data_IF_434001802774
#
_entry.id   IF_434001802774
#
_cell.length_a   1.000
_cell.length_b   1.000
_cell.length_c   1.000
_cell.angle_alpha   90.00
_cell.angle_beta   90.00
_cell.angle_gamma   90.00
#
_symmetry.space_group_name_H-M   'P 1'
#
loop_
_entity.id
_entity.type
_entity.pdbx_description
1 polymer ?
#
# COMPACT_ATOMS: atom_id res chain seq x y z
N UNK A 1 9.47 -12.64 -19.04
CA UNK A 1 9.39 -11.48 -18.15
C UNK A 1 7.73 -11.69 -17.91
N UNK A 2 6.92 -11.16 -16.78
CA UNK A 2 5.64 -11.03 -16.72
C UNK A 2 5.06 -9.70 -17.39
N UNK A 3 3.99 -10.14 -18.27
CA UNK A 3 3.28 -8.99 -19.09
C UNK A 3 2.93 -7.40 -18.26
N UNK A 4 2.23 -7.57 -17.04
CA UNK A 4 2.08 -6.86 -15.95
C UNK A 4 2.87 -5.75 -16.05
N UNK A 5 4.02 -5.71 -15.55
CA UNK A 5 5.27 -4.96 -15.70
C UNK A 5 5.09 -3.76 -16.60
N UNK A 6 5.30 -4.45 -17.72
CA UNK A 6 5.02 -3.23 -19.12
C UNK A 6 3.61 -2.75 -18.48
N UNK A 7 2.57 -3.48 -18.72
CA UNK A 7 1.22 -2.86 -18.40
C UNK A 7 1.26 -1.41 -17.12
N UNK A 8 2.25 -1.78 -16.05
CA UNK A 8 2.37 -0.53 -15.33
C UNK A 8 2.83 0.58 -15.45
N UNK A 9 3.74 0.90 -15.93
CA UNK A 9 4.03 2.15 -16.31
C UNK A 9 4.61 2.67 -17.76
N UNK A 10 4.67 1.88 -18.42
CA UNK A 10 4.35 2.27 -20.19
C UNK A 10 5.83 2.82 -20.73
N UNK A 11 6.91 2.66 -19.70
CA UNK A 11 8.37 3.48 -19.69
C UNK A 11 9.07 2.00 -20.12
N UNK A 12 8.49 0.90 -20.66
CA UNK A 12 9.68 -0.16 -20.82
C UNK A 12 9.99 -1.29 -19.69
N UNK A 13 9.89 -2.21 -20.11
CA UNK A 13 10.66 -3.77 -19.34
C UNK A 13 11.40 -3.07 -17.90
N UNK A 14 12.32 -2.73 -18.68
CA UNK A 14 14.01 -2.28 -17.68
C UNK A 14 13.60 -1.29 -16.94
N UNK A 15 12.76 0.15 -17.09
CA UNK A 15 12.77 1.18 -16.36
C UNK A 15 11.68 0.62 -15.13
N UNK A 16 10.63 -0.06 -15.56
CA UNK A 16 9.77 -0.69 -15.02
C UNK A 16 9.83 -1.78 -13.88
N UNK A 17 10.67 -2.71 -14.52
CA UNK A 17 11.79 -3.41 -13.31
C UNK A 17 12.74 -2.75 -12.15
N UNK A 18 13.57 -1.60 -12.88
CA UNK A 18 14.55 -0.61 -11.60
C UNK A 18 13.56 -0.01 -10.46
N UNK A 19 12.08 0.78 -10.89
CA UNK A 19 11.18 1.05 -10.69
C UNK A 19 11.15 0.33 -9.43
N UNK A 20 10.46 -1.00 -9.54
CA UNK A 20 9.63 -1.80 -8.91
C UNK A 20 10.66 -2.47 -8.02
N UNK A 21 12.00 -2.24 -8.32
CA UNK A 21 12.73 -2.75 -7.88
C UNK A 21 13.62 -1.66 -6.45
N UNK A 22 13.15 -0.52 -6.83
CA UNK A 22 13.72 0.81 -5.85
C UNK A 22 12.14 0.80 -4.48
N UNK A 23 10.84 0.84 -5.22
CA UNK A 23 9.94 0.59 -4.27
C UNK A 23 10.37 -0.70 -3.36
N UNK A 24 10.86 -1.59 -3.20
CA UNK A 24 10.88 -2.88 -2.84
C UNK A 24 12.06 -2.73 -1.86
N UNK A 25 13.15 -2.36 -2.51
CA UNK A 25 14.20 -1.61 -1.53
C UNK A 25 14.17 -0.54 -0.29
N UNK A 26 12.96 -0.01 -0.53
CA UNK A 26 12.55 1.49 0.60
C UNK A 26 10.88 0.31 1.40
N UNK A 27 11.35 -0.54 1.01
CA UNK A 27 9.67 -1.05 2.15
C UNK A 27 8.37 -0.36 1.28
N UNK A 28 8.22 -0.01 0.14
CA UNK A 28 7.30 1.31 -0.35
C UNK A 28 6.31 0.60 -1.31
N UNK A 29 4.66 0.82 -1.19
CA UNK A 29 3.72 0.42 -2.70
C UNK A 29 3.68 1.66 -2.95
N UNK A 30 3.42 1.27 -4.28
CA UNK A 30 2.56 2.58 -5.03
C UNK A 30 1.04 2.01 -5.11
N UNK A 31 0.41 2.85 -5.40
CA UNK A 31 -0.86 3.06 -5.85
C UNK A 31 -1.40 1.64 -6.53
N UNK A 32 -1.18 1.32 -7.57
CA UNK A 32 -1.05 0.07 -8.39
C UNK A 32 -0.69 -1.37 -8.02
N UNK A 33 0.76 -1.29 -7.28
CA UNK A 33 1.03 -2.40 -5.75
C UNK A 33 -0.10 -2.40 -5.33
N UNK A 34 -0.98 -2.03 -4.46
CA UNK A 34 -1.95 -2.38 -3.47
C UNK A 34 -2.77 -3.21 -3.74
N UNK A 35 -3.13 -3.49 -5.16
CA UNK A 35 -4.53 -3.76 -5.88
C UNK A 35 -4.10 -4.68 -6.49
N UNK A 36 -2.53 -4.98 -7.08
CA UNK A 36 -1.58 -6.24 -7.34
C UNK A 36 -1.45 -7.57 -6.39
N UNK A 37 -0.97 -6.52 -5.43
CA UNK A 37 -0.51 -7.43 -4.30
C UNK A 37 -1.90 -7.65 -3.19
N UNK A 38 -2.74 -7.51 -3.34
CA UNK A 38 -4.13 -7.79 -2.93
C UNK A 38 -4.47 -9.23 -3.95
N UNK A 39 -4.10 -8.52 -4.88
CA UNK A 39 -5.13 -9.66 -6.03
C UNK A 39 -4.17 -11.12 -5.82
N UNK A 40 -2.84 -10.65 -6.00
CA UNK A 40 -1.92 -12.12 -5.46
C UNK A 40 -2.03 -12.39 -4.37
N UNK A 41 -1.94 -12.10 -3.38
CA UNK A 41 -2.62 -12.20 -1.94
C UNK A 41 -3.78 -13.29 -1.95
N UNK A 42 -4.29 -12.98 -2.84
CA UNK A 42 -5.57 -13.55 -2.89
C UNK A 42 -5.96 -14.58 -3.34
N UNK A 43 -4.47 -14.93 -4.10
CA UNK A 43 -5.00 -16.37 -4.90
C UNK A 43 -3.58 -17.46 -4.28
N UNK A 44 -3.37 -16.82 -3.05
CA UNK A 44 -2.62 -17.64 -2.27
C UNK A 44 -3.83 -18.75 -1.34
N UNK A 45 -3.55 -19.96 -0.99
CA UNK A 45 -4.13 -20.79 -0.62
C UNK A 45 -4.98 -20.31 0.69
N UNK A 46 -4.08 -20.23 1.68
CA UNK A 46 -4.92 -20.21 3.12
C UNK A 46 -5.68 -18.53 3.27
N UNK A 47 -4.60 -17.53 2.53
CA UNK A 47 -4.71 -16.04 3.12
C UNK A 47 -6.10 -15.91 2.01
N UNK A 48 -6.03 -16.51 1.01
CA UNK A 48 -7.42 -15.99 -0.12
C UNK A 48 -8.87 -16.96 0.52
N UNK A 49 -8.40 -18.02 1.20
CA UNK A 49 -9.36 -18.28 1.58
C UNK A 49 -10.15 -17.53 2.98
N UNK A 50 -9.35 -17.46 3.65
CA UNK A 50 -10.03 -16.25 4.76
C UNK A 50 -10.62 -15.04 4.86
N UNK A 51 -9.74 -14.69 3.55
CA UNK A 51 -10.86 -13.25 3.08
C UNK A 51 -12.17 -13.93 2.42
N UNK A 52 -11.98 -15.30 1.42
CA UNK A 52 -13.31 -15.48 0.61
C UNK A 52 -15.13 -15.46 1.90
N UNK A 53 -14.22 -16.41 2.95
CA UNK A 53 -14.67 -16.59 4.25
C UNK A 53 -15.05 -15.74 4.99
N UNK A 54 -14.88 -14.32 4.99
CA UNK A 54 -15.15 -13.28 5.55
C UNK A 54 -15.72 -12.60 5.28
N UNK A 55 -15.48 -12.25 3.48
CA UNK A 55 -16.55 -11.46 2.27
C UNK A 55 -18.00 -12.35 1.76
N UNK A 56 -18.26 -13.41 2.57
CA UNK A 56 -19.73 -13.91 1.57
C UNK A 56 -20.08 -13.20 0.70
N UNK A 57 -20.66 -11.47 0.87
CA UNK A 57 -21.54 -11.03 0.01
C UNK A 57 -21.00 -10.10 -0.43
N UNK A 58 -20.54 -9.56 -1.78
CA UNK A 58 -19.36 -8.61 -2.35
C UNK A 58 -20.59 -7.44 -3.22
N UNK A 59 -20.28 -6.45 -2.81
CA UNK A 59 -21.19 -5.50 -3.87
C UNK A 59 -19.99 -4.30 -4.46
N UNK A 60 -19.78 -3.81 -5.66
CA UNK A 60 -19.07 -3.03 -6.66
C UNK A 60 -20.45 -1.81 -6.61
N UNK A 61 -20.08 -0.36 -6.50
CA UNK A 61 -20.77 0.43 -7.05
C UNK A 61 -19.62 1.30 -8.06
N UNK A 62 -20.34 2.39 -9.02
CA UNK A 62 -19.13 2.91 -10.36
C UNK A 62 -18.87 1.76 -11.14
N UNK A 63 -19.31 0.46 -11.07
CA UNK A 63 -18.33 -0.36 -11.74
C UNK A 63 -17.53 0.13 -13.19
N UNK A 64 -18.43 1.27 -13.60
CA UNK A 64 -18.46 1.60 -15.08
C UNK A 64 -16.83 1.89 -15.24
N UNK A 65 -16.27 2.39 -13.75
CA UNK A 65 -15.20 2.82 -13.69
C UNK A 65 -14.04 1.93 -13.34
N UNK A 66 -14.18 0.78 -13.26
CA UNK A 66 -13.31 -0.06 -12.56
C UNK A 66 -12.51 -0.68 -13.48
N UNK A 67 -11.16 -1.00 -13.26
CA UNK A 67 -10.24 -1.63 -13.79
C UNK A 67 -10.09 -3.37 -13.95
N UNK A 68 -9.87 -3.94 -15.41
CA UNK A 68 -10.09 -5.65 -14.92
C UNK A 68 -9.00 -6.09 -13.98
N UNK A 69 -8.06 -5.17 -13.02
CA UNK A 69 -7.73 -6.00 -12.36
C UNK A 69 -7.85 -5.74 -11.43
N UNK A 70 -8.66 -4.47 -10.75
CA UNK A 70 -9.66 -4.32 -9.60
C UNK A 70 -10.74 -5.36 -9.60
N UNK A 71 -11.28 -5.69 -10.58
CA UNK A 71 -12.30 -6.61 -10.81
C UNK A 71 -11.71 -8.05 -10.49
N UNK A 72 -10.78 -8.45 -10.98
CA UNK A 72 -9.64 -9.82 -10.36
C UNK A 72 -9.98 -9.72 -8.78
N UNK A 73 -9.51 -8.62 -8.07
CA UNK A 73 -9.76 -8.66 -6.81
C UNK A 73 -11.05 -9.14 -5.82
N UNK A 74 -12.13 -8.22 -6.69
CA UNK A 74 -13.42 -8.46 -6.41
C UNK A 74 -14.09 -10.28 -6.57
N UNK A 75 -13.43 -10.21 -7.97
CA UNK A 75 -13.49 -11.40 -8.46
C UNK A 75 -13.06 -12.74 -7.45
N UNK A 76 -11.75 -12.96 -7.19
CA UNK A 76 -10.97 -13.49 -6.26
C UNK A 76 -11.85 -13.56 -4.57
N UNK A 77 -12.33 -12.39 -4.46
CA UNK A 77 -13.51 -12.74 -2.87
C UNK A 77 -14.63 -13.19 -2.82
N UNK A 78 -15.35 -13.16 -4.18
CA UNK A 78 -16.99 -13.55 -4.52
C UNK A 78 -16.59 -15.34 -5.45
N UNK A 79 -16.09 -15.32 -6.06
CA UNK A 79 -15.77 -16.45 -6.51
C UNK A 79 -16.33 -17.92 -6.02
N UNK A 80 -15.73 -17.88 -4.58
CA UNK A 80 -16.38 -19.16 -3.87
C UNK A 80 -17.58 -19.04 -3.50
N UNK A 81 -18.62 -18.10 -3.18
CA UNK A 81 -19.98 -18.07 -2.82
C UNK A 81 -20.84 -17.65 -4.00
N UNK A 82 -20.14 -17.40 -5.15
CA UNK A 82 -21.22 -16.56 -6.14
C UNK A 82 -21.85 -15.15 -6.00
N UNK A 83 -22.14 -14.97 -4.74
CA UNK A 83 -22.69 -13.80 -3.93
C UNK A 83 -21.96 -12.49 -4.47
N UNK A 84 -22.16 -11.40 -5.98
CA UNK A 84 -21.43 -10.70 -6.51
C UNK A 84 -22.69 -9.82 -7.27
N UNK A 85 -22.86 -8.56 -6.14
CA UNK A 85 -23.55 -7.55 -7.01
C UNK A 85 -22.54 -6.47 -8.02
N UNK A 86 -22.53 -6.79 -8.97
CA UNK A 86 -22.17 -5.15 -9.64
C UNK A 86 -23.07 -3.70 -9.85
N UNK A 87 -22.96 -2.88 -9.74
CA UNK A 87 -23.74 -1.64 -9.89
C UNK A 87 -22.72 -0.55 -10.26
N UNK A 88 -23.67 -0.02 -11.68
CA UNK A 88 -23.35 1.21 -12.17
C UNK A 88 -23.93 1.61 -13.41
N UNK A 89 -24.04 2.24 -14.43
CA UNK A 89 -24.24 2.83 -15.59
C UNK A 89 -22.75 3.13 -16.18
N UNK A 90 -23.11 2.20 -17.38
CA UNK A 90 -22.06 2.30 -18.61
C UNK A 90 -22.01 3.36 -19.71
N UNK A 91 -22.98 4.31 -19.57
CA UNK A 91 -22.85 5.56 -19.94
C UNK A 91 -22.30 6.70 -19.39
N UNK A 92 -22.30 7.00 -18.23
CA UNK A 92 -21.19 7.66 -17.30
C UNK A 92 -19.91 6.81 -17.11
N UNK A 93 -19.15 6.53 -17.68
CA UNK A 93 -17.52 5.81 -18.08
C UNK A 93 -16.84 7.34 -17.90
N UNK A 94 -16.41 7.79 -17.00
CA UNK A 94 -15.62 8.84 -17.40
C UNK A 94 -13.83 8.63 -16.79
N UNK A 95 -13.71 7.42 -16.12
CA UNK A 95 -12.09 7.40 -15.75
C UNK A 95 -11.46 6.31 -16.81
N UNK A 96 -11.91 5.87 -18.27
CA UNK A 96 -11.29 4.91 -18.93
C UNK A 96 -9.45 5.55 -19.26
N UNK A 97 -9.08 6.76 -19.35
CA UNK A 97 -7.55 7.25 -19.59
C UNK A 97 -7.38 6.59 -17.94
N UNK A 98 -8.00 6.08 -17.00
CA UNK A 98 -7.07 5.50 -16.13
C UNK A 98 -7.07 4.06 -15.85
N UNK A 99 -7.65 3.58 -17.44
CA UNK A 99 -7.54 1.71 -17.54
C UNK A 99 -8.98 1.16 -17.62
N UNK A 100 -9.96 2.18 -17.09
CA UNK A 100 -11.42 1.63 -17.15
C UNK A 100 -11.61 0.73 -18.44
N UNK A 101 -12.02 -0.62 -18.19
CA UNK A 101 -12.48 -0.88 -19.69
C UNK A 101 -13.98 -1.48 -19.39
N UNK A 102 -15.13 -0.51 -19.08
CA UNK A 102 -16.30 -1.26 -18.77
C UNK A 102 -17.25 -2.42 -19.60
N UNK A 103 -16.80 -2.52 -20.54
CA UNK A 103 -17.28 -3.61 -21.78
C UNK A 103 -16.72 -5.20 -22.02
N UNK A 104 -15.49 -4.53 -21.32
CA UNK A 104 -14.78 -5.72 -21.56
C UNK A 104 -15.13 -6.35 -19.69
N UNK A 105 -14.79 -5.81 -18.78
CA UNK A 105 -15.35 -6.12 -17.55
C UNK A 105 -17.10 -6.99 -17.27
N UNK A 106 -17.75 -6.29 -18.36
CA UNK A 106 -18.90 -6.82 -18.23
C UNK A 106 -18.99 -7.90 -18.90
N UNK A 107 -18.22 -8.22 -19.91
CA UNK A 107 -18.17 -9.57 -20.38
C UNK A 107 -17.32 -10.41 -20.07
N UNK A 108 -16.18 -10.15 -18.41
CA UNK A 108 -15.59 -11.12 -17.87
C UNK A 108 -16.30 -11.38 -16.98
N UNK A 109 -17.16 -10.98 -16.39
CA UNK A 109 -18.04 -10.71 -15.18
C UNK A 109 -19.33 -11.87 -15.56
N UNK A 110 -20.02 -11.40 -16.66
CA UNK A 110 -21.07 -12.58 -17.24
C UNK A 110 -20.29 -13.75 -17.48
N UNK A 111 -18.88 -13.79 -18.05
CA UNK A 111 -18.49 -15.24 -18.12
C UNK A 111 -18.30 -15.95 -16.74
N UNK A 112 -17.78 -14.91 -15.87
CA UNK A 112 -17.83 -15.85 -14.40
C UNK A 112 -18.82 -16.05 -13.65
N UNK A 113 -19.73 -15.32 -13.61
CA UNK A 113 -20.80 -15.19 -12.90
C UNK A 113 -21.97 -15.78 -13.18
N UNK A 114 -22.91 -15.69 -14.49
CA UNK A 114 -23.36 -15.75 -15.12
C UNK A 114 -24.88 -14.63 -14.45
N UNK A 115 -24.85 -13.84 -14.31
CA UNK A 115 -25.34 -12.70 -13.32
C UNK A 115 -26.93 -12.61 -14.26
N UNK A 116 -27.81 -12.18 -13.08
CA UNK A 116 -28.89 -11.83 -13.48
C UNK A 116 -28.87 -9.96 -13.81
N UNK A 117 -29.64 -9.12 -14.86
CA UNK A 117 -29.47 -8.23 -14.89
C UNK A 117 -30.74 -7.61 -14.42
N UNK A 118 -31.01 -6.03 -13.32
CA UNK A 118 -31.99 -5.94 -13.07
C UNK A 118 -31.45 -4.30 -13.73
N UNK A 119 -32.42 -3.14 -14.13
CA UNK A 119 -32.49 -1.98 -14.71
C UNK A 119 -33.46 -1.33 -13.74
N UNK A 120 -32.84 -0.34 -12.93
CA UNK A 120 -33.01 0.93 -12.61
C UNK A 120 -33.96 1.92 -13.55
N UNK A 121 -35.37 1.59 -14.25
CA UNK A 121 -35.33 2.92 -15.08
C UNK A 121 -36.33 4.32 -14.84
N UNK A 122 -36.56 4.28 -13.51
CA UNK A 122 -36.53 5.68 -12.70
C UNK A 122 -35.54 6.66 -12.19
N UNK A 123 -35.69 7.94 -12.74
CA UNK A 123 -34.36 9.04 -12.32
C UNK A 123 -35.72 9.41 -11.07
N UNK A 124 -35.05 9.63 -9.97
CA UNK A 124 -35.85 10.37 -9.10
C UNK A 124 -35.00 11.90 -8.79
N UNK A 125 -34.03 12.22 -9.12
CA UNK A 125 -32.87 12.88 -8.68
C UNK A 125 -33.62 14.21 -9.93
N UNK A 126 -33.61 14.41 -10.70
CA UNK A 126 -33.89 15.01 -11.99
C UNK A 126 -35.29 15.84 -12.17
N UNK A 127 -35.45 16.88 -12.59
CA UNK A 127 -37.14 17.24 -13.21
C UNK A 127 -37.00 16.66 -14.73
N UNK A 128 -38.21 16.53 -15.14
CA UNK A 128 -38.44 16.40 -16.50
C UNK A 128 -37.68 17.09 -17.24
N UNK A 129 -38.00 18.21 -17.40
CA UNK A 129 -37.12 18.85 -18.24
C UNK A 129 -35.70 18.86 -18.30
N UNK A 130 -34.87 19.07 -17.40
CA UNK A 130 -33.38 18.23 -17.38
C UNK A 130 -33.25 16.86 -17.74
N UNK A 131 -33.93 15.77 -17.15
CA UNK A 131 -34.14 14.56 -17.91
C UNK A 131 -34.02 14.71 -19.27
N UNK A 132 -34.81 15.15 -20.01
CA UNK A 132 -35.38 15.08 -21.20
C UNK A 132 -33.72 15.86 -22.13
N UNK A 133 -33.19 16.91 -21.59
CA UNK A 133 -32.62 17.41 -22.23
C UNK A 133 -30.97 16.50 -22.13
N UNK A 134 -30.61 15.88 -21.04
CA UNK A 134 -29.45 14.71 -20.78
C UNK A 134 -30.11 14.06 -21.88
N UNK A 135 -30.73 12.96 -21.65
CA UNK A 135 -31.19 11.89 -22.59
C UNK A 135 -31.63 12.49 -23.87
N UNK A 136 -31.36 13.52 -24.63
CA UNK A 136 -30.88 13.91 -26.08
C UNK A 136 -29.68 13.94 -26.49
N UNK A 137 -29.07 14.43 -25.18
CA UNK A 137 -27.26 14.64 -25.85
C UNK A 137 -27.34 12.70 -25.91
N UNK A 138 -27.87 12.42 -24.88
CA UNK A 138 -27.33 10.60 -24.74
C UNK A 138 -27.67 10.00 -25.93
N UNK A 139 -28.26 10.20 -26.71
CA UNK A 139 -29.05 9.83 -28.34
C UNK A 139 -27.79 10.08 -29.39
N UNK A 140 -26.83 11.15 -29.04
CA UNK A 140 -25.75 11.40 -29.68
C UNK A 140 -24.75 10.33 -29.38
N UNK A 141 -24.81 9.52 -28.47
CA UNK A 141 -23.71 8.44 -27.84
C UNK A 141 -23.53 7.59 -29.53
N UNK A 142 -22.82 6.72 -29.67
CA UNK A 142 -22.67 5.68 -30.86
C UNK A 142 -22.75 4.33 -29.88
N UNK A 143 -22.66 4.01 -29.42
CA UNK A 143 -23.06 2.72 -28.04
C UNK A 143 -23.89 3.75 -26.86
N UNK A 144 -25.22 3.41 -26.96
CA UNK A 144 -26.30 3.90 -25.68
C UNK A 144 -26.75 2.47 -25.04
N UNK A 145 -26.00 2.57 -23.51
CA UNK A 145 -26.58 1.09 -22.43
C UNK A 145 -27.75 1.74 -21.20
N UNK A 146 -27.69 2.93 -21.32
CA UNK A 146 -29.20 3.42 -20.57
C UNK A 146 -30.55 4.18 -20.98
N UNK A 147 -31.76 3.68 -20.73
CA UNK A 147 -32.84 4.54 -21.14
C UNK A 147 -33.61 4.47 -20.03
N UNK A 148 -33.64 5.77 -19.41
CA UNK A 148 -33.90 6.28 -18.02
C UNK A 148 -35.55 7.08 -18.28
N UNK A 149 -36.22 7.47 -17.25
CA UNK A 149 -37.78 7.93 -17.63
C UNK A 149 -37.71 8.44 -16.48
N UNK A 150 -38.13 9.94 -16.34
CA UNK A 150 -38.62 10.59 -15.02
C UNK A 150 -39.58 9.83 -14.01
N UNK A 151 -39.39 9.80 -13.25
CA UNK A 151 -40.15 9.14 -12.02
C UNK A 151 -41.60 9.93 -11.93
N UNK A 152 -42.21 9.13 -11.35
CA UNK A 152 -43.55 9.51 -11.42
C UNK A 152 -43.98 10.82 -10.84
N UNK A 153 -43.48 10.95 -9.87
CA UNK A 153 -42.97 12.50 -8.92
C UNK A 153 -42.25 13.34 -9.33
N UNK A 154 -41.73 13.02 -10.25
CA UNK A 154 -40.59 14.09 -10.93
C UNK A 154 -41.71 15.47 -11.39
N UNK A 155 -41.07 16.42 -10.78
CA UNK A 155 -42.15 17.70 -11.37
C UNK A 155 -41.19 18.30 -12.58
N UNK A 156 -42.15 18.78 -13.19
CA UNK A 156 -41.68 19.63 -14.75
C UNK A 156 -40.22 19.96 -15.01
N UNK A 157 -39.60 21.23 -13.71
CA UNK A 157 -38.99 21.61 -13.84
C UNK A 157 -38.47 23.29 -14.57
N UNK A 158 -38.09 24.10 -14.39
CA UNK A 158 -37.33 25.15 -15.23
C UNK A 158 -36.89 24.54 -16.55
N UNK A 159 -36.89 25.43 -17.70
CA UNK A 159 -36.38 25.02 -18.75
C UNK A 159 -34.43 25.08 -18.44
N UNK A 160 -34.32 24.05 -19.02
CA UNK A 160 -32.41 24.58 -19.20
C UNK A 160 -32.14 26.05 -19.61
N UNK A 161 -31.49 26.89 -19.13
CA UNK A 161 -30.97 28.02 -19.61
C UNK A 161 -29.44 27.81 -19.85
N UNK A 162 -29.29 28.16 -21.30
CA UNK A 162 -28.07 28.43 -21.54
C UNK A 162 -28.05 29.98 -22.12
N UNK A 163 -26.54 30.56 -21.54
CA UNK A 163 -25.91 31.77 -21.73
C UNK A 163 -24.42 32.23 -22.55
N UNK A 164 -24.59 33.01 -23.50
CA UNK A 164 -23.10 32.87 -24.65
C UNK A 164 -22.55 34.41 -23.65
N UNK A 165 -21.87 34.50 -23.01
CA UNK A 165 -20.72 35.28 -22.34
C UNK A 165 -19.83 35.61 -23.63
N UNK A 166 -19.70 36.98 -23.97
CA UNK A 166 -18.25 37.19 -24.63
C UNK A 166 -17.04 37.36 -24.28
N UNK A 167 -16.60 37.07 -22.78
CA UNK A 167 -15.15 37.17 -22.47
C UNK A 167 -15.73 36.30 -21.24
N UNK A 168 -14.53 35.87 -20.40
CA UNK A 168 -14.95 34.93 -18.80
C UNK A 168 -15.40 36.15 -17.77
N UNK A 169 -14.87 37.18 -17.87
CA UNK A 169 -15.20 38.01 -17.04
C UNK A 169 -16.94 38.28 -16.80
N UNK A 170 -17.44 38.14 -18.14
CA UNK A 170 -18.75 38.11 -18.32
C UNK A 170 -19.70 36.90 -17.75
N UNK A 171 -19.13 35.36 -18.22
CA UNK A 171 -19.35 34.41 -17.74
C UNK A 171 -19.85 34.92 -16.14
N UNK A 172 -18.87 35.06 -15.48
CA UNK A 172 -18.83 35.34 -14.22
C UNK A 172 -20.04 35.96 -13.54
N UNK A 173 -19.38 37.52 -14.32
CA UNK A 173 -21.12 38.21 -13.81
C UNK A 173 -22.32 37.74 -14.06
N UNK A 174 -22.81 37.06 -14.87
CA UNK A 174 -23.65 36.03 -15.30
C UNK A 174 -23.92 35.14 -14.30
N UNK A 175 -23.06 34.20 -14.13
CA UNK A 175 -23.10 33.39 -12.80
C UNK A 175 -23.61 33.94 -11.20
N UNK A 176 -22.34 34.81 -11.16
CA UNK A 176 -22.70 35.56 -9.92
C UNK A 176 -24.29 36.10 -9.39
N UNK A 177 -24.78 36.56 -10.81
CA UNK A 177 -25.94 37.47 -11.01
C UNK A 177 -27.15 35.75 -10.51
N UNK A 178 -26.87 34.85 -11.52
CA UNK A 178 -27.85 34.08 -11.37
C UNK A 178 -27.85 33.00 -10.09
N UNK A 179 -26.65 33.09 -9.35
CA UNK A 179 -26.72 32.78 -8.21
C UNK A 179 -27.21 33.58 -6.82
N UNK A 180 -26.90 34.81 -6.74
CA UNK A 180 -27.85 36.18 -6.05
C UNK A 180 -28.91 35.57 -6.51
N UNK A 181 -29.74 35.73 -7.49
CA UNK A 181 -31.17 35.49 -7.63
C UNK A 181 -31.45 34.31 -7.13
N UNK A 182 -30.95 33.34 -7.06
CA UNK A 182 -31.31 32.06 -6.76
C UNK A 182 -31.75 32.02 -4.93
N UNK A 183 -30.59 33.08 -4.24
CA UNK A 183 -30.56 33.33 -2.81
C UNK A 183 -31.74 34.31 -2.75
N UNK A 184 -31.62 34.89 -3.22
CA UNK A 184 -32.74 36.15 -3.03
C UNK A 184 -33.93 35.99 -3.45
N UNK A 185 -34.54 35.11 -4.07
CA UNK A 185 -36.09 35.27 -4.97
C UNK A 185 -36.37 33.38 -4.71
N UNK A 186 -35.62 32.69 -4.34
CA UNK A 186 -35.83 31.37 -4.30
C UNK A 186 -35.43 30.94 -2.97
N UNK A 187 -34.51 31.75 -2.11
CA UNK A 187 -34.58 31.28 -0.74
C UNK A 187 -33.68 30.16 -0.62
N UNK A 188 -32.79 29.57 -1.42
CA UNK A 188 -31.55 28.43 -1.65
C UNK A 188 -30.37 29.08 -0.82
N UNK A 189 -29.89 28.37 -0.16
CA UNK A 189 -28.31 28.25 0.62
C UNK A 189 -26.83 28.05 -0.67
N UNK A 190 -26.10 29.00 -0.60
CA UNK A 190 -25.02 28.36 -1.77
C UNK A 190 -24.47 27.01 -1.49
N UNK A 191 -24.65 26.25 -0.63
CA UNK A 191 -24.51 24.66 -0.18
C UNK A 191 -25.33 24.02 -1.20
N UNK A 192 -26.60 24.75 -1.56
CA UNK A 192 -26.99 23.78 -2.63
C UNK A 192 -27.12 24.15 -4.23
N UNK A 193 -25.83 24.71 -4.25
CA UNK A 193 -25.52 24.84 -5.85
C UNK A 193 -24.01 24.39 -5.80
N UNK A 194 -24.13 23.86 -7.22
CA UNK A 194 -22.53 23.45 -7.67
C UNK A 194 -22.37 24.18 -9.13
N UNK A 195 -21.08 24.61 -9.18
CA UNK A 195 -20.62 24.67 -10.45
C UNK A 195 -19.31 23.86 -11.14
N UNK A 196 -19.57 23.37 -11.85
CA UNK A 196 -19.25 22.51 -12.87
C UNK A 196 -18.03 22.68 -13.80
N UNK A 197 -16.71 22.79 -13.63
CA UNK A 197 -16.27 23.30 -15.13
C UNK A 197 -15.05 21.86 -15.64
N UNK A 198 -14.45 22.19 -16.69
CA UNK A 198 -13.66 20.71 -17.19
C UNK A 198 -12.49 20.90 -16.60
N UNK A 199 -12.20 21.89 -16.08
CA UNK A 199 -10.47 21.87 -15.52
C UNK A 199 -10.36 22.62 -14.33
N UNK A 200 -9.36 21.98 -13.67
CA UNK A 200 -9.03 22.15 -12.02
C UNK A 200 -8.69 23.91 -12.11
N UNK A 201 -8.03 24.49 -12.94
CA UNK A 201 -7.56 25.94 -13.50
C UNK A 201 -8.55 26.83 -13.65
N UNK A 202 -9.73 26.67 -14.26
CA UNK A 202 -10.93 26.98 -14.08
C UNK A 202 -11.84 27.11 -13.37
N UNK A 203 -12.25 26.29 -12.39
CA UNK A 203 -12.63 26.23 -10.69
C UNK A 203 -12.00 27.26 -10.04
N UNK A 204 -10.51 27.50 -10.11
CA UNK A 204 -9.83 28.37 -9.19
C UNK A 204 -10.14 29.55 -9.73
N UNK A 205 -10.09 30.31 -11.02
CA UNK A 205 -10.43 31.39 -11.65
C UNK A 205 -11.92 31.62 -11.39
N UNK A 206 -12.98 30.88 -11.74
CA UNK A 206 -13.55 30.97 -11.37
C UNK A 206 -14.54 31.13 -9.92
N UNK A 207 -13.73 30.43 -8.81
CA UNK A 207 -13.57 30.69 -7.17
C UNK A 207 -13.62 31.87 -6.87
N UNK A 208 -12.05 32.31 -7.84
CA UNK A 208 -11.88 33.84 -7.34
C UNK A 208 -12.64 34.90 -7.87
N UNK A 209 -13.30 35.01 -8.59
CA UNK A 209 -13.80 35.22 -9.59
C UNK A 209 -15.69 36.28 -8.82
N UNK A 210 -16.07 34.49 -8.06
CA UNK A 210 -16.95 34.86 -7.42
C UNK A 210 -16.89 35.06 -6.17
N UNK A 211 -15.61 34.80 -5.29
CA UNK A 211 -15.35 35.43 -4.33
C UNK A 211 -15.01 37.29 -4.43
N UNK A 212 -14.56 37.81 -5.09
CA UNK A 212 -14.37 39.11 -5.58
C UNK A 212 -15.79 39.71 -5.15
N UNK A 213 -16.95 39.31 -6.05
CA UNK A 213 -18.30 39.53 -5.98
C UNK A 213 -18.73 38.92 -4.97
N UNK A 214 -18.68 38.92 -4.21
CA UNK A 214 -19.19 38.42 -2.10
C UNK A 214 -19.57 37.35 -2.37
N UNK A 215 -19.46 36.37 -3.11
CA UNK A 215 -20.54 35.17 -2.95
C UNK A 215 -19.12 33.65 -2.59
N UNK A 216 -19.27 33.48 -1.63
CA UNK A 216 -18.87 31.93 -0.77
C UNK A 216 -18.40 30.96 -1.88
N UNK A 217 -17.38 30.39 -2.04
CA UNK A 217 -17.22 29.68 -3.07
C UNK A 217 -15.86 28.63 -2.14
N UNK A 218 -16.43 26.83 -2.47
CA UNK A 218 -15.16 26.21 -1.60
C UNK A 218 -15.07 25.31 -3.07
N UNK A 219 -13.39 25.03 -3.33
CA UNK A 219 -13.39 24.37 -4.43
C UNK A 219 -12.77 22.91 -4.01
N UNK A 220 -12.66 21.82 -4.61
CA UNK A 220 -12.40 20.53 -4.59
C UNK A 220 -10.84 20.50 -3.89
N UNK A 221 -9.63 21.27 -4.27
CA UNK A 221 -8.65 21.58 -3.77
C UNK A 221 -8.57 22.06 -2.31
N UNK A 222 -8.95 22.33 -1.63
CA UNK A 222 -9.08 22.65 0.03
C UNK A 222 -7.89 21.55 0.67
N UNK A 223 -8.14 20.24 -0.21
CA UNK A 223 -7.14 19.30 0.20
C UNK A 223 -5.78 19.74 0.03
N UNK A 224 -4.97 20.32 -0.45
CA UNK A 224 -4.09 21.05 -1.41
C UNK A 224 -3.39 21.14 0.53
N UNK A 225 -3.86 21.14 1.64
CA UNK A 225 -3.10 21.56 2.96
C UNK A 225 -2.28 20.00 2.72
N UNK A 226 -2.37 19.06 2.49
CA UNK A 226 -1.49 17.51 2.57
C UNK A 226 -0.68 17.60 1.31
N UNK A 227 -0.57 18.39 0.73
CA UNK A 227 0.41 18.53 -0.74
C UNK A 227 1.11 20.09 -0.12
N UNK A 228 1.08 20.70 0.92
CA UNK A 228 2.38 21.94 1.66
C UNK A 228 3.44 21.66 1.91
N UNK A 229 4.17 22.22 1.77
CA UNK A 229 5.57 21.57 1.98
C UNK A 229 5.77 21.39 2.94
N UNK A 230 5.70 22.26 4.27
CA UNK A 230 5.95 22.19 5.38
C UNK A 230 5.36 20.92 5.85
N UNK A 231 4.03 20.75 5.90
CA UNK A 231 2.98 18.96 5.91
C UNK A 231 3.48 18.50 5.34
N UNK A 232 4.00 17.62 4.02
CA UNK A 232 4.44 16.79 3.49
C UNK A 232 5.91 16.67 4.46
N UNK A 233 6.49 17.57 4.67
CA UNK A 233 8.23 17.06 5.48
C UNK A 233 7.63 17.10 7.13
N UNK A 234 6.63 17.09 7.76
CA UNK A 234 6.57 16.88 8.48
C UNK A 234 5.48 15.01 8.34
N UNK A 235 5.06 14.52 7.70
CA UNK A 235 4.49 13.57 7.06
C UNK A 235 5.72 12.66 6.94
N UNK A 236 6.83 13.32 6.48
CA UNK A 236 8.32 12.24 5.99
C UNK A 236 8.80 12.14 7.24
N UNK A 237 9.06 12.81 8.56
CA UNK A 237 9.49 12.47 9.48
C UNK A 237 8.41 11.55 10.58
N UNK A 238 7.33 11.21 10.09
CA UNK A 238 6.09 10.22 10.86
C UNK A 238 6.72 8.96 9.96
N UNK A 239 6.57 8.88 8.32
CA UNK A 239 6.74 7.50 7.58
C UNK A 239 8.40 7.26 8.10
N UNK A 240 9.01 7.98 8.38
CA UNK A 240 11.04 7.56 8.68
C UNK A 240 10.21 6.68 10.06
N UNK A 241 9.67 7.26 10.99
CA UNK A 241 9.13 6.28 12.52
C UNK A 241 8.77 5.33 12.34
N UNK A 242 8.17 5.30 11.38
CA UNK A 242 6.97 4.14 10.95
C UNK A 242 7.55 2.93 9.92
N UNK A 243 8.72 3.65 8.57
CA UNK A 243 9.44 3.04 8.15
C UNK A 243 10.78 3.79 8.21
N UNK A 244 11.80 3.09 8.74
CA UNK A 244 12.91 3.72 8.57
C UNK A 244 13.76 3.29 6.94
N UNK A 245 13.10 2.38 6.82
CA UNK A 245 13.78 2.06 4.75
C UNK A 245 13.36 3.06 3.51
N UNK A 246 12.20 3.87 4.22
CA UNK A 246 11.50 4.87 3.17
C UNK A 246 12.43 6.23 2.98
N UNK A 247 13.60 5.73 1.76
CA UNK A 247 14.45 6.71 1.20
C UNK A 247 13.66 7.98 0.93
N UNK A 248 12.80 7.89 0.30
CA UNK A 248 11.57 8.94 -0.44
C UNK A 248 11.58 9.87 0.65
N UNK A 249 10.92 9.78 2.04
CA UNK A 249 10.53 10.46 3.00
C UNK A 249 12.28 10.60 3.54
N UNK A 250 13.14 9.85 3.67
CA UNK A 250 14.64 10.34 4.37
C UNK A 250 15.34 11.62 3.29
N UNK A 251 15.30 11.09 2.10
CA UNK A 251 15.58 12.56 1.30
C UNK A 251 15.22 13.58 1.15
N UNK A 252 13.03 13.90 1.76
CA UNK A 252 12.79 15.06 1.85
C UNK A 252 13.18 15.96 3.09
N UNK A 253 13.76 14.94 4.61
CA UNK A 253 13.84 15.09 5.93
C UNK A 253 15.81 15.75 5.62
N UNK A 254 16.27 15.21 4.77
CA UNK A 254 17.40 15.77 4.33
C UNK A 254 17.75 16.74 3.53
N UNK A 255 16.84 16.94 2.84
CA UNK A 255 16.94 18.16 1.57
C UNK A 255 16.39 18.96 2.45
N UNK A 256 15.61 19.38 3.75
CA UNK A 256 14.87 20.40 4.58
C UNK A 256 15.88 20.75 4.82
N UNK A 257 17.07 20.36 4.99
CA UNK A 257 18.23 20.93 6.50
C UNK A 257 19.42 21.02 5.93
N UNK A 258 19.94 20.31 4.93
CA UNK A 258 20.97 20.85 4.09
C UNK A 258 20.80 22.41 3.00
N UNK A 259 21.64 23.17 2.50
CA UNK A 259 21.69 23.89 1.79
C UNK A 259 21.81 22.74 0.74
N UNK A 260 21.87 23.64 -0.83
CA UNK A 260 22.20 23.75 -2.22
C UNK A 260 23.22 22.93 -2.25
N UNK A 261 24.35 23.57 -1.90
CA UNK A 261 25.54 23.12 -2.19
C UNK A 261 25.87 21.90 -1.62
N UNK A 262 25.49 21.48 -0.02
CA UNK A 262 25.78 20.46 0.75
C UNK A 262 24.85 19.32 0.50
N UNK A 263 23.61 19.55 -0.04
CA UNK A 263 22.77 18.65 -1.19
C UNK A 263 23.21 17.68 -2.07
N UNK A 264 23.98 19.08 -3.41
CA UNK A 264 24.41 18.70 -4.66
C UNK A 264 25.51 17.23 -3.75
N UNK A 265 26.97 18.03 -3.33
CA UNK A 265 27.75 17.47 -2.65
C UNK A 265 27.27 15.81 -2.06
N UNK A 266 26.30 15.81 -0.98
CA UNK A 266 25.49 14.23 -0.87
C UNK A 266 25.41 14.15 -2.04
N UNK A 267 24.18 14.53 -2.96
CA UNK A 267 23.82 13.57 -3.92
C UNK A 267 25.15 12.96 -5.00
N UNK A 268 25.56 13.68 -5.17
CA UNK A 268 27.15 13.47 -6.31
C UNK A 268 27.76 12.31 -5.50
N UNK A 269 28.00 12.54 -4.09
CA UNK A 269 28.82 11.23 -3.56
C UNK A 269 27.64 9.86 -3.20
N UNK A 270 26.54 9.76 -2.71
CA UNK A 270 25.65 8.84 -2.47
C UNK A 270 24.55 8.50 -3.48
N UNK A 271 24.59 8.96 -4.64
CA UNK A 271 23.81 8.72 -6.17
C UNK A 271 24.77 7.61 -6.66
N UNK A 272 24.24 6.54 -7.07
CA UNK A 272 24.53 4.96 -7.89
C UNK A 272 25.39 4.49 -6.79
N UNK A 273 25.84 4.27 -5.68
CA UNK A 273 26.16 3.60 -5.11
C UNK A 273 24.99 2.57 -4.13
N UNK A 274 25.58 1.13 -3.39
CA UNK A 274 24.04 0.62 -3.05
C UNK A 274 24.23 1.24 -1.54
N UNK A 275 23.96 2.42 -1.43
CA UNK A 275 23.66 3.37 -0.70
C UNK A 275 22.38 4.28 -0.42
N UNK A 276 21.23 4.23 0.74
CA UNK A 276 20.00 4.65 0.66
C UNK A 276 20.44 5.98 1.29
N UNK A 277 19.31 7.19 1.25
CA UNK A 277 19.36 8.36 1.66
C UNK A 277 18.94 7.81 3.37
N UNK A 278 17.73 7.24 3.67
CA UNK A 278 17.52 6.35 5.12
C UNK A 278 18.24 5.69 5.53
N UNK A 279 19.85 5.28 4.86
CA UNK A 279 20.78 4.36 5.86
C UNK A 279 21.89 5.72 6.24
N UNK A 280 21.83 7.29 6.22
CA UNK A 280 22.40 7.93 6.67
C UNK A 280 21.29 8.53 8.26
N UNK A 281 20.59 8.48 8.38
CA UNK A 281 19.33 8.76 9.20
C UNK A 281 19.37 7.73 10.26
N UNK A 282 20.10 6.78 9.95
CA UNK A 282 20.10 5.60 11.37
C UNK A 282 20.63 5.80 12.28
N UNK A 283 20.55 5.52 13.79
CA UNK A 283 21.24 5.79 14.50
C UNK A 283 22.87 5.42 14.39
N UNK A 284 22.70 3.75 13.97
CA UNK A 284 24.18 3.09 13.80
C UNK A 284 24.98 4.24 12.89
N UNK A 285 24.80 5.01 11.89
CA UNK A 285 25.28 5.16 11.01
C UNK A 285 25.86 7.38 11.30
N UNK A 286 25.18 7.34 12.60
CA UNK A 286 25.70 8.34 13.35
C UNK A 286 27.16 8.38 14.04
N UNK A 287 26.99 6.95 15.04
CA UNK A 287 28.05 6.47 15.92
C UNK A 287 29.03 5.65 14.98
N UNK A 288 28.73 4.94 14.28
CA UNK A 288 29.83 4.53 12.93
C UNK A 288 30.48 5.08 12.26
N UNK A 289 29.86 5.69 11.30
CA UNK A 289 29.93 6.85 10.34
C UNK A 289 29.77 6.60 9.22
N UNK A 290 29.42 4.76 9.02
CA UNK A 290 29.41 4.80 7.64
C UNK A 290 28.42 3.17 7.78
N UNK A 291 26.64 3.23 7.31
CA UNK A 291 25.67 2.74 7.05
C UNK A 291 25.82 1.23 7.15
N UNK A 292 27.56 0.51 6.82
CA UNK A 292 27.63 -0.87 6.89
C UNK A 292 29.12 -0.97 7.38
N UNK A 293 29.80 -0.26 8.00
CA UNK A 293 31.20 -0.22 8.97
C UNK A 293 30.84 -1.13 9.79
N UNK A 294 30.24 -1.05 10.59
CA UNK A 294 29.90 -2.47 11.91
C UNK A 294 30.08 -4.02 11.54
N UNK A 295 29.69 -3.84 9.93
CA UNK A 295 28.91 -5.11 9.77
C UNK A 295 30.69 -5.39 9.25
N UNK A 296 31.08 -4.91 8.26
CA UNK A 296 32.58 -5.16 7.60
C UNK A 296 33.52 -5.43 9.10
N UNK A 297 33.36 -4.71 10.04
CA UNK A 297 34.28 -4.78 11.13
C UNK A 297 34.02 -6.16 11.81
N UNK A 298 33.09 -6.50 12.00
CA UNK A 298 32.27 -7.70 12.98
C UNK A 298 32.59 -9.17 11.96
N UNK A 299 32.69 -8.81 10.75
CA UNK A 299 32.92 -10.30 9.80
C UNK A 299 34.47 -9.84 9.47
N UNK A 300 35.02 -9.11 9.25
CA UNK A 300 36.75 -9.28 9.12
C UNK A 300 37.67 -9.47 10.34
N UNK A 301 37.03 -9.27 11.21
CA UNK A 301 37.72 -9.30 12.63
C UNK A 301 37.14 -9.37 13.90
N UNK A 302 35.54 -9.31 13.91
CA UNK A 302 34.94 -9.42 14.89
C UNK A 302 33.94 -11.03 15.14
N UNK A 303 32.84 -10.73 15.70
CA UNK A 303 31.74 -12.34 15.98
C UNK A 303 30.56 -11.78 15.10
N UNK A 304 30.37 -12.21 14.82
CA UNK A 304 28.97 -12.52 13.53
C UNK A 304 28.57 -14.02 14.02
N UNK A 305 27.24 -13.63 14.27
CA UNK A 305 26.07 -15.00 14.69
C UNK A 305 25.00 -14.92 14.22
N UNK A 306 25.16 -15.76 13.09
CA UNK A 306 23.75 -16.24 12.34
C UNK A 306 23.41 -16.82 12.99
N UNK A 307 21.67 -16.58 12.94
CA UNK A 307 20.75 -17.25 14.14
C UNK A 307 19.16 -16.91 12.73
N UNK A 308 18.88 -18.47 13.86
CA UNK A 308 17.31 -18.96 12.77
C UNK A 308 16.49 -19.04 14.53
N UNK A 309 15.36 -19.40 14.26
CA UNK A 309 14.55 -19.72 15.22
C UNK A 309 12.97 -20.19 14.69
N UNK A 310 12.84 -21.17 15.42
CA UNK A 310 10.97 -21.58 15.02
C UNK A 310 10.39 -21.37 15.97
N UNK A 311 8.91 -21.21 15.81
CA UNK A 311 8.29 -20.73 16.62
C UNK A 311 6.91 -21.38 16.55
N UNK A 312 6.16 -21.43 17.67
CA UNK A 312 4.91 -21.56 17.47
C UNK A 312 3.64 -20.67 17.17
N UNK A 313 3.83 -19.45 16.72
CA UNK A 313 3.18 -18.87 15.64
C UNK A 313 3.99 -17.22 15.83
N UNK A 314 3.18 -16.25 15.60
CA UNK A 314 4.17 -14.99 14.65
C UNK A 314 4.02 -14.35 15.81
N UNK A 315 3.30 -14.17 16.69
CA UNK A 315 3.26 -13.04 17.84
C UNK A 315 4.11 -13.15 18.75
N UNK A 316 5.01 -12.53 18.63
CA UNK A 316 5.77 -11.85 20.00
C UNK A 316 5.18 -11.80 21.56
N UNK A 317 4.26 -11.17 21.38
CA UNK A 317 2.99 -11.26 22.72
C UNK A 317 2.39 -12.42 23.18
N UNK A 318 2.75 -13.82 22.55
CA UNK A 318 2.34 -14.94 23.18
C UNK A 318 2.64 -16.50 23.20
N UNK A 319 3.24 -16.07 21.46
CA UNK A 319 4.14 -17.53 20.84
C UNK A 319 5.21 -17.49 21.49
N UNK A 320 5.60 -19.05 21.28
CA UNK A 320 6.94 -19.49 22.25
C UNK A 320 7.98 -19.32 21.12
N UNK A 321 9.46 -19.66 21.44
CA UNK A 321 10.06 -20.11 20.71
C UNK A 321 10.37 -21.69 21.21
N UNK A 322 10.38 -22.45 20.01
CA UNK A 322 10.61 -24.22 20.45
C UNK A 322 11.96 -24.63 19.62
N UNK A 323 13.15 -23.83 19.05
CA UNK A 323 14.23 -23.92 18.01
C UNK A 323 15.00 -22.99 18.76
N UNK A 324 16.34 -22.97 18.32
CA UNK A 324 17.32 -21.61 18.20
C UNK A 324 18.37 -22.65 17.96
N UNK A 325 18.64 -22.38 16.52
CA UNK A 325 19.65 -22.76 15.84
C UNK A 325 20.96 -21.14 15.30
N UNK A 326 22.38 -21.57 15.96
CA UNK A 326 22.85 -20.55 15.40
C UNK A 326 24.03 -20.75 15.39
N UNK A 327 24.90 -20.33 14.60
CA UNK A 327 26.12 -20.27 13.88
C UNK A 327 27.14 -18.81 14.38
N UNK A 328 28.36 -19.06 14.87
CA UNK A 328 29.28 -18.34 15.75
C UNK A 328 30.48 -17.86 14.70
N UNK A 329 30.35 -17.30 13.58
CA UNK A 329 31.39 -17.05 12.64
C UNK A 329 32.38 -15.83 13.21
N UNK A 330 33.77 -16.15 13.21
CA UNK A 330 34.96 -15.34 13.54
C UNK A 330 35.63 -15.18 12.15
N UNK A 331 36.29 -14.21 12.00
CA UNK A 331 36.76 -14.01 10.68
C UNK A 331 36.23 -14.56 9.35
N UNK A 332 34.87 -14.40 9.54
CA UNK A 332 33.81 -14.88 8.28
C UNK A 332 33.99 -16.85 8.16
N UNK A 333 34.36 -17.24 9.60
CA UNK A 333 34.71 -18.91 9.39
C UNK A 333 34.15 -19.29 10.20
N UNK A 334 33.19 -20.34 10.40
CA UNK A 334 32.65 -21.33 11.68
C UNK A 334 33.41 -21.45 12.73
N UNK A 335 32.67 -21.23 14.09
CA UNK A 335 33.99 -21.89 14.73
C UNK A 335 33.26 -22.49 15.63
N UNK A 336 31.46 -22.17 16.44
CA UNK A 336 30.67 -22.76 16.89
C UNK A 336 29.57 -22.92 16.76
N UNK A 337 28.77 -23.64 17.41
CA UNK A 337 27.23 -23.98 16.82
C UNK A 337 26.54 -23.86 18.39
N UNK A 338 25.04 -23.26 18.23
CA UNK A 338 24.27 -23.63 18.84
C UNK A 338 22.90 -24.11 18.40
N UNK A 339 22.69 -25.20 18.85
CA UNK A 339 21.47 -25.69 18.57
C UNK A 339 20.62 -26.60 19.65
N UNK A 340 19.74 -25.67 19.94
CA UNK A 340 18.39 -26.19 21.28
C UNK A 340 17.05 -26.08 21.24
N UNK A 341 16.62 -27.12 22.14
CA UNK A 341 14.97 -27.10 21.96
C UNK A 341 14.50 -26.76 23.13
N UNK A 342 13.56 -26.08 23.07
CA UNK A 342 12.65 -25.32 24.32
C UNK A 342 11.41 -26.44 24.20
N UNK A 343 10.90 -26.64 25.79
CA UNK A 343 9.89 -27.40 26.31
C UNK A 343 8.94 -25.95 26.30
N UNK A 344 7.53 -26.35 24.80
CA UNK A 344 6.93 -25.55 24.92
C UNK A 344 5.37 -25.43 26.40
N UNK A 345 5.20 -24.09 27.10
CA UNK A 345 4.45 -24.22 28.36
C UNK A 345 2.79 -24.27 27.32
N UNK A 346 2.21 -23.37 26.34
CA UNK A 346 1.32 -23.64 25.73
C UNK A 346 1.26 -25.11 24.77
N UNK A 347 0.19 -24.46 23.49
CA UNK A 347 -0.04 -25.48 22.28
C UNK A 347 0.87 -25.17 21.29
N UNK A 348 1.71 -26.21 20.71
CA UNK A 348 2.25 -25.97 19.51
C UNK A 348 1.15 -25.49 18.24
N UNK A 349 0.12 -25.83 18.02
CA UNK A 349 -0.77 -26.14 17.45
C UNK A 349 -0.18 -26.15 15.66
N UNK A 350 -0.79 -25.41 14.53
CA UNK A 350 -0.44 -25.55 12.91
C UNK A 350 0.85 -25.46 13.06
N UNK A 351 2.11 -25.07 13.84
CA UNK A 351 3.22 -24.69 13.10
C UNK A 351 3.99 -26.21 13.69
N UNK A 352 3.25 -26.72 13.75
CA UNK A 352 4.29 -28.22 13.49
C UNK A 352 4.52 -28.31 12.16
N UNK A 353 3.29 -28.54 11.32
CA UNK A 353 3.66 -28.48 9.52
C UNK A 353 4.21 -27.57 9.18
N UNK A 354 4.95 -26.25 9.70
CA UNK A 354 5.73 -25.57 9.72
C UNK A 354 7.47 -26.12 10.01
N UNK A 355 7.63 -26.35 11.06
CA UNK A 355 9.02 -26.67 11.53
C UNK A 355 8.96 -27.83 11.51
N UNK A 356 8.45 -28.30 11.69
CA UNK A 356 8.70 -30.42 11.26
C UNK A 356 8.75 -31.00 12.94
N UNK A 357 8.49 -30.19 13.75
CA UNK A 357 8.36 -30.47 15.06
C UNK A 357 7.55 -31.22 15.66
N UNK A 358 6.99 -32.46 16.04
CA UNK A 358 6.14 -32.98 17.17
C UNK A 358 6.00 -32.88 18.48
N UNK A 359 4.98 -32.02 19.07
CA UNK A 359 4.92 -31.65 20.57
C UNK A 359 5.31 -32.80 21.28
N UNK A 360 5.50 -33.83 21.02
CA UNK A 360 5.74 -34.86 21.83
C UNK A 360 7.56 -34.97 21.67
N UNK A 361 7.97 -34.74 20.73
CA UNK A 361 9.40 -34.18 20.27
C UNK A 361 10.20 -33.18 21.49
N UNK A 362 9.50 -32.11 21.26
CA UNK A 362 9.37 -30.88 22.38
C UNK A 362 9.81 -31.07 23.84
N UNK A 363 8.41 -31.85 23.96
CA UNK A 363 8.60 -31.98 25.40
C UNK A 363 9.71 -33.20 25.96
N UNK A 364 9.82 -33.80 24.82
CA UNK A 364 11.25 -34.99 25.51
C UNK A 364 12.63 -34.63 25.56
N UNK A 365 12.91 -33.63 24.42
CA UNK A 365 13.84 -33.02 23.88
C UNK A 365 14.22 -31.35 24.19
N UNK A 366 13.30 -30.78 24.52
CA UNK A 366 12.83 -29.32 24.74
C UNK A 366 14.07 -29.23 26.49
N UNK A 367 14.26 -28.36 26.42
CA UNK A 367 14.76 -27.58 27.82
C UNK A 367 13.70 -26.58 28.23
N UNK A 368 13.72 -25.64 29.88
CA UNK A 368 13.10 -24.84 30.22
C UNK A 368 14.05 -23.25 29.37
N UNK A 369 12.73 -22.91 28.76
CA UNK A 369 13.16 -21.38 27.65
C UNK A 369 14.07 -20.49 28.71
N UNK A 370 13.96 -20.60 29.76
CA UNK A 370 14.96 -19.67 30.45
C UNK A 370 16.40 -20.20 30.60
N UNK A 371 16.52 -21.38 30.89
CA UNK A 371 17.81 -21.92 30.17
C UNK A 371 18.40 -21.97 29.25
N UNK A 372 17.83 -21.96 28.18
CA UNK A 372 18.14 -21.95 27.04
C UNK A 372 18.37 -20.85 26.20
N UNK A 373 17.51 -19.86 26.83
CA UNK A 373 17.66 -18.31 26.20
C UNK A 373 18.95 -17.64 27.27
N UNK A 374 18.97 -17.85 28.12
CA UNK A 374 20.75 -17.81 28.96
C UNK A 374 21.21 -18.01 27.94
N UNK A 375 21.70 -18.86 27.84
CA UNK A 375 22.71 -19.61 27.12
C UNK A 375 23.10 -18.94 25.35
N UNK A 376 21.90 -18.89 25.22
CA UNK A 376 21.61 -18.56 23.79
C UNK A 376 22.59 -16.60 23.80
N UNK A 377 22.12 -16.11 25.23
CA UNK A 377 22.49 -15.05 25.43
C UNK A 377 23.75 -15.27 25.35
N UNK A 378 24.47 -15.84 26.10
CA UNK A 378 26.16 -16.02 26.77
C UNK A 378 26.93 -16.22 25.01
N UNK A 379 26.52 -16.94 24.38
CA UNK A 379 26.29 -17.30 22.77
C UNK A 379 26.23 -16.21 21.93
N UNK A 380 25.67 -15.39 21.53
CA UNK A 380 25.60 -13.96 21.07
C UNK A 380 26.06 -12.95 21.80
N UNK A 381 26.91 -13.22 22.75
CA UNK A 381 27.52 -11.73 23.24
C UNK A 381 28.11 -11.00 22.41
N UNK A 382 28.81 -10.05 22.67
CA UNK A 382 29.73 -8.70 21.43
C UNK A 382 29.59 -9.39 20.28
N UNK A 383 28.94 -10.04 19.89
CA UNK A 383 28.35 -10.14 18.26
C UNK A 383 27.06 -9.51 17.94
N UNK A 384 27.93 -9.32 16.13
CA UNK A 384 26.25 -9.00 15.40
C UNK A 384 25.31 -9.76 14.54
N UNK A 385 24.38 -9.89 15.55
CA UNK A 385 23.39 -10.75 14.69
C UNK A 385 22.98 -10.81 13.31
N UNK A 386 22.96 -12.14 12.80
CA UNK A 386 22.23 -11.83 11.60
C UNK A 386 21.97 -12.54 10.99
N UNK A 387 20.57 -12.81 10.02
CA UNK A 387 19.50 -14.41 9.68
C UNK A 387 18.70 -13.57 8.63
N UNK A 388 17.80 -14.30 7.96
CA UNK A 388 16.88 -14.12 7.16
C UNK A 388 15.33 -13.62 8.01
N UNK A 389 14.96 -12.16 7.73
CA UNK A 389 13.63 -11.68 8.55
C UNK A 389 14.41 -11.63 10.10
N UNK A 390 15.85 -11.27 10.57
CA UNK A 390 16.09 -11.52 11.83
C UNK A 390 15.59 -10.47 12.92
N UNK A 391 14.79 -9.26 12.37
CA UNK A 391 14.28 -8.53 13.02
C UNK A 391 12.62 -9.53 14.03
N UNK A 392 12.33 -10.39 13.05
CA UNK A 392 11.42 -10.91 13.53
C UNK A 392 11.90 -12.35 15.00
N UNK A 393 13.28 -12.52 14.56
CA UNK A 393 13.56 -13.94 15.37
C UNK A 393 14.08 -13.04 16.92
N UNK A 394 14.89 -11.81 16.63
CA UNK A 394 15.37 -11.39 17.66
C UNK A 394 13.84 -10.65 18.81
N UNK A 395 12.55 -9.97 18.11
CA UNK A 395 11.88 -9.82 18.76
C UNK A 395 10.94 -11.34 19.35
N UNK A 396 10.82 -12.42 18.90
CA UNK A 396 10.71 -13.28 19.60
C UNK A 396 11.38 -13.58 20.67
N UNK A 397 12.78 -13.95 20.43
CA UNK A 397 13.93 -14.24 21.22
C UNK A 397 13.57 -12.98 22.98
N UNK A 398 13.70 -11.49 22.45
CA UNK A 398 13.91 -10.74 23.41
C UNK A 398 11.94 -10.66 24.25
N UNK A 399 11.60 -10.85 23.80
CA UNK A 399 10.05 -11.08 24.39
C UNK A 399 9.95 -12.48 25.42
N UNK A 400 10.14 -13.39 24.79
CA UNK A 400 10.09 -14.88 24.98
C UNK A 400 10.87 -14.83 26.60
N UNK A 401 12.12 -14.17 26.47
CA UNK A 401 13.12 -14.05 27.68
C UNK A 401 12.80 -13.05 28.24
N UNK A 402 11.89 -12.38 28.37
CA UNK A 402 10.97 -11.10 29.08
C UNK A 402 9.97 -11.82 29.62
N UNK A 403 9.16 -12.67 29.28
CA UNK A 403 8.63 -13.52 29.99
C UNK A 403 8.73 -14.45 30.88
N UNK A 404 10.35 -15.33 30.77
CA UNK A 404 10.44 -16.00 31.64
C UNK A 404 11.57 -15.52 33.06
N UNK A 405 11.44 -14.11 32.87
CA UNK A 405 12.23 -13.26 33.56
C UNK A 405 14.01 -12.87 33.52
N UNK A 406 14.03 -12.90 32.23
CA UNK A 406 15.13 -13.07 31.61
C UNK A 406 15.48 -11.39 30.95
N UNK A 407 16.48 -10.18 31.13
CA UNK A 407 16.82 -9.32 30.05
C UNK A 407 18.13 -9.97 29.20
N UNK A 408 17.99 -10.27 28.27
CA UNK A 408 18.98 -10.52 27.47
C UNK A 408 19.65 -8.72 27.05
N UNK A 409 21.05 -8.44 26.82
CA UNK A 409 21.74 -7.53 25.78
C UNK A 409 21.04 -7.05 24.70
N UNK A 410 21.49 -5.52 24.49
CA UNK A 410 20.59 -5.58 23.48
C UNK A 410 21.92 -5.96 22.32
N UNK A 411 21.13 -6.72 21.75
CA UNK A 411 21.77 -7.06 20.14
C UNK A 411 21.90 -5.96 19.03
N UNK A 412 22.94 -5.78 18.34
CA UNK A 412 23.23 -5.39 17.16
C UNK A 412 22.92 -6.15 16.10
N UNK A 413 21.99 -5.91 14.91
CA UNK A 413 21.75 -6.90 14.03
C UNK A 413 21.72 -6.57 12.53
N UNK A 414 21.58 -6.90 11.69
CA UNK A 414 21.70 -6.90 9.90
C UNK A 414 21.04 -8.16 9.63
N UNK A 415 19.69 -7.39 8.47
CA UNK A 415 19.37 -8.49 7.95
C UNK A 415 19.43 -9.18 6.43
N UNK A 416 19.91 -10.03 6.30
CA UNK A 416 20.16 -10.91 5.16
C UNK A 416 19.24 -10.48 4.19
N UNK A 417 18.22 -10.28 3.98
CA UNK A 417 17.23 -10.73 2.99
C UNK A 417 17.27 -8.51 2.58
N UNK A 418 17.43 -7.94 3.56
CA UNK A 418 17.64 -6.68 3.00
C UNK A 418 18.56 -6.11 2.39
N UNK A 419 20.21 -7.32 2.78
CA UNK A 419 21.19 -7.10 2.50
C UNK A 419 21.49 -7.57 1.12
N UNK A 420 20.38 -8.86 0.92
CA UNK A 420 20.34 -9.28 -0.46
C UNK A 420 19.16 -8.57 -1.67
N UNK A 421 18.06 -7.85 -1.19
CA UNK A 421 17.67 -6.84 -1.74
C UNK A 421 18.54 -5.75 -2.11
N UNK A 422 19.65 -5.26 -1.11
CA UNK A 422 20.22 -4.55 -1.77
C UNK A 422 21.80 -5.00 -3.33
N UNK A 423 22.19 -6.38 -3.58
CA UNK A 423 23.44 -6.72 -4.43
C UNK A 423 22.56 -7.67 -5.30
N UNK A 424 20.99 -8.50 -4.99
CA UNK A 424 21.03 -9.20 -6.16
C UNK A 424 19.69 -9.18 -5.79
N UNK A 425 18.95 -8.70 -7.28
CA UNK A 425 17.44 -8.30 -6.94
C UNK A 425 17.12 -9.35 -7.44
N UNK A 426 15.76 -9.97 -6.84
CA UNK A 426 15.12 -11.05 -7.44
C UNK A 426 14.58 -10.80 -8.82
N UNK A 427 15.04 -12.49 -9.08
CA UNK A 427 14.67 -12.13 -10.68
C UNK A 427 13.12 -12.56 -11.04
N UNK A 428 11.98 -11.92 -11.89
CA UNK A 428 11.13 -12.19 -12.20
C UNK A 428 10.91 -13.50 -12.72
N UNK A 429 11.67 -14.65 -12.44
CA UNK A 429 11.00 -16.10 -12.33
C UNK A 429 11.43 -16.65 -11.09
N UNK A 430 11.61 -15.94 -10.19
CA UNK A 430 11.81 -16.71 -8.40
C UNK A 430 10.06 -16.54 -8.37
N UNK A 431 9.81 -17.85 -8.12
CA UNK A 431 8.47 -17.97 -7.57
C UNK A 431 8.58 -17.32 -6.03
N UNK A 432 7.59 -16.69 -5.76
CA UNK A 432 7.34 -16.47 -4.27
C UNK A 432 7.02 -17.67 -2.94
N UNK A 433 7.90 -18.46 -3.30
CA UNK A 433 8.26 -19.46 -2.06
C UNK A 433 9.73 -19.12 -1.28
N UNK A 434 8.93 -18.76 0.10
CA UNK A 434 10.25 -18.64 0.90
C UNK A 434 11.37 -18.97 0.55
N UNK A 435 12.32 -18.94 0.46
CA UNK A 435 13.92 -18.94 0.13
C UNK A 435 14.26 -20.33 1.16
N UNK A 436 14.11 -21.31 0.31
CA UNK A 436 14.57 -22.67 0.95
C UNK A 436 15.81 -22.23 2.22
N UNK A 437 15.11 -22.93 3.51
CA UNK A 437 16.68 -22.26 4.56
C UNK A 437 17.93 -23.03 4.18
N UNK A 438 18.68 -22.17 3.39
CA UNK A 438 19.84 -22.48 2.82
C UNK A 438 21.04 -22.66 4.11
N UNK A 439 20.33 -23.99 5.11
CA UNK A 439 21.50 -24.54 5.97
C UNK A 439 20.81 -26.02 6.44
N UNK A 440 20.94 -26.57 6.08
CA UNK A 440 21.17 -28.11 5.94
C UNK A 440 22.86 -28.94 5.80
#
# INVERSE_FOLDING_TARGET
MPAWLELKLGLGATVALAYQQALQQNHTLDFDDLVMYARTALQDGETGERWRQKYRWVQVDEVQDTTLTEYEVVRHLAIAHGNLALIGDLDQAIYEWRGARPNALMAAFTADFQPTRYSLVYNYRSTQNLLAAASRFAESFAERHTACEAAPTAAAGSPVQHHLATHAEGELDWIAAQIQALVSQENLSYSQMAILMRTNDRCQEAAQGLQIRGIPCVTAETFAFLRETPIQTALAHIKLLANPKDGVAARRVLRSHLSEAEWADFWETTQNRDLQSSDFLSPHSFHDGEPLAYLQKQYQSGKVVVLDVETTGLSPARDEIVEIAAIALHHGRPQAEFHEFIAPVGEVGDSTGIHGWSPEFLQTHGQPAKDVLARFGEFARGGLIVGHNVGFDLAMVTAHARRVGLILPGYRWEDTWDLAQRWRPPSPTTNWRPWPVIFR
#
